data_IF_594972881708
#
_entry.id   IF_594972881708
#
_cell.length_a   1.000
_cell.length_b   1.000
_cell.length_c   1.000
_cell.angle_alpha   90.00
_cell.angle_beta   90.00
_cell.angle_gamma   90.00
#
_symmetry.space_group_name_H-M   'P 1'
#
loop_
_entity.id
_entity.type
_entity.pdbx_description
1 polymer ?
#
# COMPACT_ATOMS: atom_id res chain seq x y z
N UNK A 1 -46.91 -29.03 9.14
CA UNK A 1 -45.93 -28.43 9.47
C UNK A 1 -44.82 -28.99 9.00
N UNK A 2 -44.27 -28.11 7.78
CA UNK A 2 -42.84 -28.36 7.32
C UNK A 2 -42.31 -26.83 7.30
N UNK A 3 -41.70 -26.89 8.50
CA UNK A 3 -40.78 -25.58 8.53
C UNK A 3 -39.57 -25.57 7.34
N UNK A 4 -39.46 -24.11 6.24
CA UNK A 4 -38.80 -24.11 5.46
C UNK A 4 -38.12 -22.72 5.68
N UNK A 5 -37.51 -22.83 6.75
CA UNK A 5 -36.75 -21.33 7.44
C UNK A 5 -35.46 -21.60 6.45
N UNK A 6 -34.72 -20.61 5.96
CA UNK A 6 -33.44 -20.87 5.64
C UNK A 6 -33.46 -20.28 4.02
N UNK A 7 -32.67 -19.37 3.18
CA UNK A 7 -31.71 -18.71 3.52
C UNK A 7 -31.97 -17.32 2.67
N UNK A 8 -31.94 -16.40 3.99
CA UNK A 8 -31.78 -14.99 3.19
C UNK A 8 -30.05 -14.40 3.45
N UNK A 9 -29.88 -15.16 2.41
CA UNK A 9 -27.92 -14.22 2.37
C UNK A 9 -27.87 -13.86 1.04
N UNK A 10 -27.53 -12.57 1.28
CA UNK A 10 -27.32 -10.93 -0.10
C UNK A 10 -26.08 -11.94 -0.40
N UNK A 11 -26.33 -12.12 -1.70
CA UNK A 11 -25.80 -12.20 -2.63
C UNK A 11 -24.23 -11.47 -2.26
N UNK A 12 -23.06 -11.62 -1.73
CA UNK A 12 -21.92 -10.95 -1.59
C UNK A 12 -21.46 -10.87 -3.34
N UNK A 13 -21.69 -9.46 -4.04
CA UNK A 13 -21.04 -9.72 -5.23
C UNK A 13 -19.30 -9.76 -5.35
N UNK A 14 -19.08 -11.10 -5.96
CA UNK A 14 -17.17 -11.04 -5.57
C UNK A 14 -16.60 -10.07 -7.06
N UNK A 15 -16.11 -8.94 -6.33
CA UNK A 15 -15.57 -8.17 -6.80
C UNK A 15 -14.24 -9.16 -7.28
N UNK A 16 -13.73 -8.72 -8.96
CA UNK A 16 -12.97 -9.58 -9.44
C UNK A 16 -12.02 -7.82 -9.83
N UNK A 17 -11.01 -8.30 -9.52
CA UNK A 17 -9.82 -6.82 -10.14
C UNK A 17 -9.27 -7.18 -10.87
N UNK A 18 -8.59 -6.97 -11.98
CA UNK A 18 -7.76 -6.52 -12.71
C UNK A 18 -6.71 -6.78 -12.48
N UNK A 19 -5.70 -8.33 -12.31
CA UNK A 19 -4.36 -8.55 -11.92
C UNK A 19 -3.35 -8.74 -12.54
N UNK A 20 -4.32 -8.60 -14.09
CA UNK A 20 -3.18 -8.78 -15.47
C UNK A 20 -2.06 -8.34 -15.16
N UNK A 21 -0.86 -8.77 -15.46
CA UNK A 21 0.74 -8.23 -15.78
C UNK A 21 0.92 -6.67 -16.88
N UNK A 22 -0.51 -6.78 -17.68
CA UNK A 22 -0.30 -5.57 -18.18
C UNK A 22 -0.72 -4.27 -17.03
N UNK A 23 -1.57 -4.86 -16.08
CA UNK A 23 -2.12 -3.49 -15.32
C UNK A 23 -0.80 -3.28 -14.35
N UNK A 24 -0.39 -4.77 -13.88
CA UNK A 24 0.89 -4.38 -12.92
C UNK A 24 1.95 -3.89 -13.28
N UNK A 25 2.05 -3.97 -14.61
CA UNK A 25 3.40 -3.48 -15.39
C UNK A 25 3.15 -1.37 -15.62
N UNK A 26 2.16 -1.41 -15.73
CA UNK A 26 1.68 -0.05 -15.92
C UNK A 26 1.67 0.62 -14.37
N UNK A 27 1.22 -0.07 -13.80
CA UNK A 27 1.07 0.76 -12.04
C UNK A 27 2.13 0.53 -11.93
N UNK A 28 3.70 0.12 -12.31
CA UNK A 28 4.55 0.08 -11.54
C UNK A 28 5.23 1.41 -12.62
N UNK A 29 5.22 1.59 -13.39
CA UNK A 29 5.18 2.68 -14.55
C UNK A 29 5.03 4.17 -13.86
N UNK A 30 3.93 4.37 -13.45
CA UNK A 30 3.21 5.03 -12.68
C UNK A 30 3.90 5.65 -11.95
N UNK A 31 3.80 4.60 -11.03
CA UNK A 31 5.10 4.98 -9.79
C UNK A 31 6.23 4.94 -9.62
N UNK A 32 6.60 4.56 -10.67
CA UNK A 32 8.25 5.41 -10.73
C UNK A 32 8.64 6.91 -11.05
N UNK A 33 7.28 6.74 -12.30
CA UNK A 33 7.29 8.47 -12.56
C UNK A 33 7.18 9.27 -11.36
N UNK A 34 5.94 8.79 -10.85
CA UNK A 34 5.63 9.90 -9.32
C UNK A 34 6.97 9.50 -8.45
N UNK A 35 7.68 8.57 -8.07
CA UNK A 35 9.03 8.57 -7.40
C UNK A 35 9.74 9.79 -7.91
N UNK A 36 9.82 9.91 -9.43
CA UNK A 36 11.15 10.80 -10.24
C UNK A 36 10.73 12.45 -9.88
N UNK A 37 9.14 12.53 -9.80
CA UNK A 37 9.05 13.97 -9.73
C UNK A 37 8.56 14.27 -8.02
N UNK A 38 8.36 13.38 -7.09
CA UNK A 38 8.95 13.89 -5.60
C UNK A 38 10.48 14.17 -5.33
N UNK A 39 11.10 13.21 -6.60
CA UNK A 39 12.72 13.19 -5.91
C UNK A 39 13.38 14.60 -6.47
N UNK A 40 12.59 15.37 -8.12
CA UNK A 40 13.17 16.38 -8.51
C UNK A 40 12.30 17.44 -7.44
N UNK A 41 10.99 17.48 -6.80
CA UNK A 41 10.85 18.69 -6.31
C UNK A 41 11.26 18.55 -4.57
N UNK A 42 11.94 17.56 -3.84
CA UNK A 42 12.63 17.14 -2.74
C UNK A 42 14.06 18.51 -3.55
N UNK A 43 14.49 18.12 -4.89
CA UNK A 43 15.43 18.82 -5.22
C UNK A 43 15.59 20.51 -5.28
N UNK A 44 14.40 20.50 -6.09
CA UNK A 44 13.58 22.21 -6.35
C UNK A 44 14.11 22.85 -5.19
N UNK A 45 13.47 22.62 -3.57
CA UNK A 45 13.45 23.32 -2.46
C UNK A 45 14.45 23.11 -1.71
N UNK A 46 15.17 22.31 -1.65
CA UNK A 46 16.63 22.03 -1.42
C UNK A 46 16.69 21.14 -0.36
N UNK A 47 15.55 20.24 -0.22
CA UNK A 47 15.33 19.09 0.72
C UNK A 47 15.62 17.79 0.37
N UNK A 48 15.88 17.05 1.57
CA UNK A 48 16.29 15.48 1.32
C UNK A 48 14.72 14.90 0.55
N UNK A 49 15.56 13.53 -0.02
CA UNK A 49 14.42 13.08 -0.30
C UNK A 49 14.27 11.98 0.68
N UNK A 50 12.88 11.21 1.09
CA UNK A 50 12.96 10.71 2.20
C UNK A 50 13.04 9.37 1.80
N UNK A 51 13.54 8.25 2.17
CA UNK A 51 14.44 7.27 2.10
C UNK A 51 13.14 5.85 1.94
N UNK A 52 11.84 6.09 2.88
CA UNK A 52 10.66 5.51 2.66
C UNK A 52 9.57 6.95 2.72
N UNK A 53 8.23 5.90 2.27
CA UNK A 53 7.20 6.62 1.81
C UNK A 53 6.38 5.46 2.02
N UNK A 54 5.43 5.50 3.61
CA UNK A 54 4.27 4.89 3.69
C UNK A 54 2.84 5.59 3.85
N UNK A 55 2.14 5.16 2.87
CA UNK A 55 0.98 5.06 2.00
C UNK A 55 -0.29 4.45 2.79
N UNK A 56 -1.51 5.13 4.09
CA UNK A 56 -2.42 4.57 3.88
C UNK A 56 -3.82 5.16 3.61
N UNK A 57 -4.56 4.53 2.59
CA UNK A 57 -6.02 5.15 1.92
C UNK A 57 -7.16 4.47 2.79
N UNK A 58 -7.51 5.09 3.67
CA UNK A 58 -9.04 4.65 4.27
C UNK A 58 -10.19 4.72 2.84
N UNK A 59 -10.87 4.26 2.39
CA UNK A 59 -12.22 4.03 1.61
C UNK A 59 -12.89 4.55 2.51
N UNK A 60 -13.80 4.14 3.17
CA UNK A 60 -14.70 4.80 4.03
C UNK A 60 -14.85 5.95 4.53
N UNK A 61 -13.91 6.32 5.22
CA UNK A 61 -13.44 7.78 5.78
C UNK A 61 -12.85 8.93 4.43
N UNK A 62 -12.50 8.25 3.61
CA UNK A 62 -11.68 8.87 2.12
C UNK A 62 -10.89 9.95 2.65
N UNK A 63 -9.75 9.00 3.40
CA UNK A 63 -8.92 10.01 3.68
C UNK A 63 -7.71 9.22 3.89
N UNK A 64 -6.72 9.97 2.93
CA UNK A 64 -5.11 9.37 3.03
C UNK A 64 -4.31 9.86 3.90
N UNK A 65 -3.75 9.04 4.77
CA UNK A 65 -2.26 8.80 5.43
C UNK A 65 -1.21 8.65 5.12
N UNK A 66 -0.27 9.31 5.67
CA UNK A 66 1.31 9.32 4.80
C UNK A 66 2.30 9.56 6.24
N UNK A 67 3.19 8.75 6.14
CA UNK A 67 4.42 8.97 7.23
C UNK A 67 5.34 8.34 6.18
N UNK A 68 6.81 9.81 6.18
CA UNK A 68 7.65 9.67 5.74
C UNK A 68 8.86 9.54 6.74
N UNK A 69 9.72 8.44 6.46
CA UNK A 69 11.17 8.27 6.96
C UNK A 69 12.44 8.69 6.41
N UNK A 70 13.43 9.66 6.97
CA UNK A 70 14.78 9.70 6.41
C UNK A 70 15.70 8.91 6.66
N UNK A 71 16.27 7.88 7.81
CA UNK A 71 17.17 7.35 8.10
C UNK A 71 16.97 6.29 7.23
N UNK A 72 18.35 5.79 6.49
CA UNK A 72 18.25 4.67 6.22
C UNK A 72 17.71 3.26 6.27
N UNK A 73 17.52 2.48 5.62
CA UNK A 73 16.43 1.58 6.06
C UNK A 73 17.22 0.24 5.90
N UNK A 74 18.14 0.28 4.94
CA UNK A 74 19.24 -0.91 4.14
C UNK A 74 20.43 -1.22 5.00
N UNK A 75 20.69 -0.01 5.62
CA UNK A 75 22.43 0.43 5.62
C UNK A 75 23.03 -1.01 7.03
N UNK A 76 22.21 -1.11 7.62
CA UNK A 76 22.46 -1.88 9.19
C UNK A 76 22.19 -3.44 8.89
N UNK A 77 21.80 -4.15 7.81
CA UNK A 77 21.38 -5.51 8.23
C UNK A 77 21.46 -6.34 7.10
N UNK A 78 22.47 -7.17 6.54
CA UNK A 78 23.17 -7.99 5.79
C UNK A 78 22.12 -8.81 4.97
N UNK A 79 21.09 -9.26 6.28
CA UNK A 79 19.68 -10.19 5.80
C UNK A 79 19.05 -9.41 5.40
N UNK A 80 18.53 -8.63 5.67
CA UNK A 80 17.06 -7.62 5.47
C UNK A 80 16.63 -7.79 3.95
N UNK A 81 15.85 -8.50 3.82
CA UNK A 81 15.38 -8.47 2.36
C UNK A 81 13.83 -7.59 2.18
N UNK A 82 13.99 -7.05 0.98
CA UNK A 82 12.78 -6.02 0.87
C UNK A 82 11.34 -6.48 1.17
N UNK A 83 11.04 -7.82 1.23
CA UNK A 83 9.96 -8.64 1.74
C UNK A 83 9.62 -8.26 2.77
N UNK A 84 10.71 -8.60 3.71
CA UNK A 84 11.05 -8.64 5.53
C UNK A 84 10.02 -7.52 5.60
N UNK A 85 10.63 -6.10 5.43
CA UNK A 85 9.94 -4.72 5.39
C UNK A 85 8.66 -4.65 4.76
N UNK A 86 8.38 -5.32 3.74
CA UNK A 86 7.14 -5.09 3.00
C UNK A 86 5.63 -5.81 4.12
N UNK A 87 6.28 -7.35 4.46
CA UNK A 87 5.65 -7.68 5.45
C UNK A 87 5.60 -7.35 6.95
N UNK A 88 6.34 -6.90 7.27
CA UNK A 88 6.29 -6.27 8.66
C UNK A 88 5.27 -5.03 8.55
N UNK A 89 5.89 -4.10 7.77
CA UNK A 89 4.77 -2.78 7.66
C UNK A 89 3.03 -3.58 6.62
N UNK A 90 3.23 -4.47 6.92
CA UNK A 90 1.64 -5.17 6.54
C UNK A 90 1.17 -5.68 7.64
N UNK A 91 1.88 -6.53 8.48
CA UNK A 91 1.15 -6.52 10.02
C UNK A 91 0.72 -5.55 10.88
N UNK A 92 1.48 -4.58 10.63
CA UNK A 92 1.36 -2.74 11.17
C UNK A 92 0.62 -2.69 11.26
N UNK A 93 -0.02 -1.92 9.68
CA UNK A 93 -1.16 -1.93 9.16
C UNK A 93 -2.40 -2.88 9.43
N UNK A 94 -2.26 -4.01 9.73
CA UNK A 94 -3.49 -5.15 9.85
C UNK A 94 -3.87 -5.11 11.55
N UNK A 95 -2.87 -4.77 12.06
CA UNK A 95 -3.00 -4.52 13.68
C UNK A 95 -4.12 -3.09 13.87
N UNK A 96 -3.71 -2.33 12.96
CA UNK A 96 -4.11 -0.95 13.31
C UNK A 96 -5.54 -1.10 12.94
N UNK A 97 -6.30 -1.77 12.21
CA UNK A 97 -7.35 -1.96 11.48
C UNK A 97 -8.26 -2.24 12.35
N UNK A 98 -7.98 -3.20 13.99
CA UNK A 98 -8.83 -3.62 14.48
C UNK A 98 -9.08 -2.90 15.47
#
# INVERSE_FOLDING_TARGET
MMVNYSQNQSRKEVIHYDVSDERQRLLLKIGKEDLKKIHELCREYNMDCPTEIKLHYDVKENKLSSKYKYDLIYSNDEELLPSHIFDAWFEEVRSQDN
#
